data_IF_230052526649
#
_entry.id   IF_230052526649
#
_cell.length_a   1.000
_cell.length_b   1.000
_cell.length_c   1.000
_cell.angle_alpha   90.00
_cell.angle_beta   90.00
_cell.angle_gamma   90.00
#
_symmetry.space_group_name_H-M   'P 1'
#
loop_
_entity.id
_entity.type
_entity.pdbx_description
1 polymer ?
#
# COMPACT_ATOMS: atom_id res chain seq x y z
N UNK A 1 -4.31 18.08 -15.36
CA UNK A 1 -2.68 17.40 -15.62
C UNK A 1 -2.48 17.81 -16.71
N UNK A 2 -3.13 17.35 -17.95
CA UNK A 2 -2.38 18.36 -19.11
C UNK A 2 -2.18 19.53 -19.37
N UNK A 3 -3.24 20.20 -18.79
CA UNK A 3 -2.51 21.85 -18.24
C UNK A 3 -1.30 22.80 -17.76
N UNK A 4 -1.68 21.26 -16.64
CA UNK A 4 -0.63 21.49 -15.80
C UNK A 4 1.21 21.22 -16.60
N UNK A 5 0.79 20.27 -17.25
CA UNK A 5 1.98 20.01 -18.39
C UNK A 5 2.31 20.81 -19.13
N UNK A 6 1.38 21.44 -19.86
CA UNK A 6 1.52 22.86 -20.79
C UNK A 6 1.98 23.71 -20.63
N UNK A 7 1.26 23.98 -19.26
CA UNK A 7 1.35 25.88 -18.69
C UNK A 7 2.76 25.62 -17.98
N UNK A 8 3.58 24.57 -17.85
CA UNK A 8 4.77 24.36 -17.58
C UNK A 8 5.93 24.41 -18.65
N UNK A 9 5.77 23.82 -19.74
CA UNK A 9 6.59 24.15 -21.37
C UNK A 9 6.37 25.00 -21.82
N UNK A 10 4.68 25.95 -21.25
CA UNK A 10 5.11 27.88 -21.69
C UNK A 10 5.81 28.52 -21.05
N UNK A 11 5.71 27.96 -19.85
CA UNK A 11 6.60 28.79 -19.29
C UNK A 11 8.49 29.05 -19.68
N UNK A 12 8.87 27.72 -19.90
CA UNK A 12 10.48 27.32 -20.73
C UNK A 12 10.18 27.99 -22.23
N UNK A 13 8.82 28.09 -23.15
CA UNK A 13 8.80 29.16 -24.14
C UNK A 13 9.09 30.65 -24.31
N UNK A 14 8.19 30.62 -23.12
CA UNK A 14 8.11 32.42 -23.00
C UNK A 14 9.79 33.13 -22.82
N UNK A 15 10.29 31.80 -22.20
CA UNK A 15 11.70 33.07 -21.86
C UNK A 15 12.36 33.46 -23.55
N UNK A 16 12.38 33.15 -24.47
CA UNK A 16 12.89 33.64 -26.23
C UNK A 16 12.65 34.56 -26.14
N UNK A 17 11.03 35.00 -25.83
CA UNK A 17 10.24 36.35 -26.57
C UNK A 17 10.77 37.50 -25.09
N UNK A 18 11.27 36.90 -24.01
CA UNK A 18 11.01 38.10 -22.67
C UNK A 18 12.12 38.06 -22.74
N UNK A 19 13.71 37.60 -23.33
CA UNK A 19 15.12 37.92 -23.71
C UNK A 19 15.09 38.68 -25.35
N UNK A 20 14.57 38.11 -25.59
CA UNK A 20 14.61 38.50 -27.75
C UNK A 20 13.77 39.96 -27.79
N UNK A 21 12.53 40.10 -27.43
CA UNK A 21 11.56 41.34 -28.15
C UNK A 21 12.17 42.74 -26.76
N UNK A 22 12.19 41.86 -24.99
CA UNK A 22 12.41 42.82 -24.23
C UNK A 22 13.56 43.83 -24.30
N UNK A 23 15.05 42.80 -24.45
CA UNK A 23 16.20 43.03 -24.19
C UNK A 23 16.65 43.42 -25.32
N UNK A 24 16.74 42.86 -26.77
CA UNK A 24 17.47 42.93 -28.26
C UNK A 24 16.67 44.11 -28.64
N UNK A 25 15.35 43.74 -28.84
CA UNK A 25 14.94 44.59 -29.89
C UNK A 25 13.88 46.22 -28.77
N UNK A 26 13.55 46.08 -27.74
CA UNK A 26 13.83 46.96 -27.10
C UNK A 26 11.76 47.53 -26.34
N UNK A 27 11.60 46.55 -27.12
CA UNK A 27 9.87 46.82 -27.22
C UNK A 27 9.11 46.53 -26.09
N UNK A 28 8.82 47.90 -25.93
CA UNK A 28 8.25 48.59 -24.36
C UNK A 28 7.07 48.02 -24.03
N UNK A 29 6.28 47.55 -24.88
CA UNK A 29 5.14 47.10 -25.07
C UNK A 29 4.87 45.12 -24.47
N UNK A 30 6.25 44.63 -24.65
CA UNK A 30 6.37 43.09 -24.96
C UNK A 30 6.66 43.60 -23.05
N UNK A 31 7.54 44.21 -23.07
CA UNK A 31 7.87 44.64 -21.30
C UNK A 31 6.82 44.41 -20.27
N UNK A 32 5.82 44.82 -20.79
CA UNK A 32 4.24 44.88 -20.10
C UNK A 32 3.58 43.83 -20.00
N UNK A 33 3.22 42.98 -21.37
CA UNK A 33 2.48 41.92 -21.94
C UNK A 33 3.34 40.66 -21.37
N UNK A 34 4.64 40.82 -21.35
CA UNK A 34 5.23 39.35 -20.98
C UNK A 34 5.01 38.90 -19.81
N UNK A 35 5.43 39.52 -18.53
CA UNK A 35 4.94 39.96 -16.98
C UNK A 35 3.53 39.51 -16.34
N UNK A 36 2.86 39.86 -17.21
CA UNK A 36 1.28 39.86 -16.87
C UNK A 36 1.00 38.06 -17.49
N UNK A 37 1.45 37.86 -18.92
CA UNK A 37 1.45 36.73 -19.35
C UNK A 37 1.73 35.69 -18.42
N UNK A 38 3.13 35.65 -17.43
CA UNK A 38 3.98 34.51 -16.48
C UNK A 38 2.96 34.78 -15.69
N UNK A 39 2.48 35.86 -15.11
CA UNK A 39 1.44 35.52 -13.71
C UNK A 39 0.23 35.11 -14.35
N UNK A 40 -0.69 35.22 -15.40
CA UNK A 40 -1.04 34.66 -15.83
C UNK A 40 -0.91 33.29 -16.01
N UNK A 41 -0.35 32.66 -16.23
CA UNK A 41 0.54 31.02 -16.81
C UNK A 41 0.65 30.47 -15.47
N UNK A 42 1.50 31.51 -14.41
CA UNK A 42 1.29 31.09 -12.97
C UNK A 42 0.28 30.51 -12.03
N UNK A 43 -1.04 31.21 -12.15
CA UNK A 43 -2.06 31.44 -11.87
C UNK A 43 -2.77 30.18 -12.26
N UNK A 44 -2.71 29.92 -13.44
CA UNK A 44 -3.50 28.94 -14.24
C UNK A 44 -2.56 27.79 -13.41
N UNK A 45 -1.51 27.60 -13.62
CA UNK A 45 -0.50 26.31 -13.66
C UNK A 45 -0.85 26.23 -11.98
N UNK A 46 -1.01 26.94 -10.68
CA UNK A 46 -1.28 27.00 -9.64
C UNK A 46 -2.62 26.42 -9.34
N UNK A 47 -3.51 26.83 -9.67
CA UNK A 47 -4.98 26.44 -9.53
C UNK A 47 -5.48 25.23 -9.89
N UNK A 48 -5.01 25.03 -11.40
CA UNK A 48 -4.81 23.61 -11.76
C UNK A 48 -4.27 22.27 -11.08
N UNK A 49 -2.76 22.72 -10.93
CA UNK A 49 -2.33 21.94 -9.75
C UNK A 49 -2.81 21.70 -8.53
N UNK A 50 -3.67 22.57 -8.13
CA UNK A 50 -4.07 22.71 -6.76
C UNK A 50 -5.58 21.83 -6.61
N UNK A 51 -6.23 21.90 -7.68
CA UNK A 51 -7.52 21.40 -8.43
C UNK A 51 -7.44 19.59 -8.70
N UNK A 52 -6.00 19.77 -9.13
CA UNK A 52 -5.78 18.10 -9.60
C UNK A 52 -5.23 17.39 -8.25
N UNK A 53 -4.54 17.96 -7.68
CA UNK A 53 -3.97 17.34 -6.41
C UNK A 53 -4.92 16.91 -5.47
N UNK A 54 -5.71 17.80 -5.04
CA UNK A 54 -6.91 17.53 -4.24
C UNK A 54 -8.17 16.29 -4.75
N UNK A 55 -7.94 16.03 -6.09
CA UNK A 55 -9.39 15.37 -6.66
C UNK A 55 -8.25 14.04 -6.69
N UNK A 56 -7.12 14.25 -7.36
CA UNK A 56 -5.99 12.98 -7.25
C UNK A 56 -6.53 12.45 -5.93
N UNK A 57 -6.24 12.90 -4.78
CA UNK A 57 -6.18 12.48 -3.68
C UNK A 57 -7.66 12.24 -3.14
N UNK A 58 -8.45 12.79 -3.50
CA UNK A 58 -9.93 12.23 -2.78
C UNK A 58 -10.12 11.12 -3.81
N UNK A 59 -10.02 10.96 -4.82
CA UNK A 59 -10.26 9.55 -5.31
C UNK A 59 -9.22 8.44 -5.26
N UNK A 60 -8.16 8.82 -4.83
CA UNK A 60 -7.09 7.41 -3.89
C UNK A 60 -7.75 7.43 -2.53
N UNK A 61 -8.20 8.36 -1.50
CA UNK A 61 -9.05 8.31 -0.24
C UNK A 61 -10.21 6.96 -0.49
N UNK A 62 -10.75 7.61 -1.52
CA UNK A 62 -12.64 6.80 -1.72
C UNK A 62 -12.28 5.47 -2.02
N UNK A 63 -11.18 5.16 -3.16
CA UNK A 63 -10.96 4.01 -3.15
C UNK A 63 -10.41 3.34 -1.99
N UNK A 64 -9.58 3.68 -1.03
CA UNK A 64 -9.46 3.44 -0.08
C UNK A 64 -10.50 2.93 1.21
N UNK A 65 -11.34 3.69 1.61
CA UNK A 65 -12.49 3.31 2.01
C UNK A 65 -13.39 2.62 1.24
N UNK A 66 -13.85 1.94 0.26
CA UNK A 66 -14.52 1.67 -0.69
C UNK A 66 -13.68 0.19 -0.38
N UNK A 67 -12.43 -0.17 -0.61
CA UNK A 67 -11.76 -1.29 -0.22
C UNK A 67 -11.46 -1.69 0.99
N UNK A 68 -11.31 -0.90 2.14
CA UNK A 68 -11.63 -1.21 3.23
C UNK A 68 -12.73 -1.80 3.84
N UNK A 69 -13.77 -1.50 3.34
CA UNK A 69 -15.03 -1.51 3.57
C UNK A 69 -15.44 -2.75 3.43
N UNK A 70 -15.35 -3.05 2.04
CA UNK A 70 -15.46 -4.77 1.23
C UNK A 70 -14.49 -5.32 1.79
N UNK A 71 -13.22 -5.62 2.41
CA UNK A 71 -12.27 -6.67 2.89
C UNK A 71 -12.91 -6.56 3.75
N UNK A 72 -13.28 -5.76 4.97
CA UNK A 72 -13.64 -6.00 6.75
C UNK A 72 -15.15 -6.58 6.41
N UNK A 73 -15.74 -6.64 5.47
CA UNK A 73 -17.25 -6.66 5.09
C UNK A 73 -17.26 -8.54 4.85
N UNK A 74 -16.28 -8.34 4.14
CA UNK A 74 -15.81 -10.05 3.28
C UNK A 74 -15.26 -10.87 4.93
N UNK A 75 -14.02 -10.47 5.58
CA UNK A 75 -13.29 -11.01 6.83
C UNK A 75 -14.30 -11.64 7.83
N UNK A 76 -15.72 -10.35 8.04
CA UNK A 76 -16.19 -11.00 8.74
C UNK A 76 -17.61 -11.95 8.79
N UNK A 77 -17.58 -12.15 7.10
CA UNK A 77 -18.24 -13.25 6.97
C UNK A 77 -17.80 -14.08 6.80
N UNK A 78 -16.05 -14.74 6.68
CA UNK A 78 -15.19 -15.92 7.10
C UNK A 78 -15.53 -16.86 8.10
N UNK A 79 -15.57 -18.17 7.83
CA UNK A 79 -15.20 -19.01 9.09
C UNK A 79 -14.31 -19.21 10.56
N UNK A 80 -14.45 -19.77 11.38
CA UNK A 80 -13.70 -20.05 12.71
C UNK A 80 -12.02 -20.38 12.11
N UNK A 81 -12.28 -21.16 10.66
CA UNK A 81 -11.21 -21.94 10.64
C UNK A 81 -10.31 -20.71 9.37
N UNK A 82 -10.91 -20.16 8.70
CA UNK A 82 -10.29 -19.05 7.97
C UNK A 82 -9.50 -17.84 9.04
N UNK A 83 -10.02 -17.68 10.03
CA UNK A 83 -9.28 -17.13 11.45
C UNK A 83 -8.09 -17.84 12.35
N UNK A 84 -8.49 -19.13 11.76
CA UNK A 84 -7.39 -19.86 12.70
C UNK A 84 -6.30 -19.82 11.83
N UNK A 85 -6.04 -19.73 9.99
CA UNK A 85 -5.25 -19.98 9.31
C UNK A 85 -4.45 -18.73 9.12
N UNK A 86 -4.96 -17.94 9.28
CA UNK A 86 -4.84 -16.43 9.29
C UNK A 86 -4.70 -15.55 10.28
N UNK A 87 -3.20 -15.29 10.54
CA UNK A 87 -3.02 -14.74 11.87
C UNK A 87 -3.57 -13.09 12.05
N UNK A 88 -4.29 -12.63 12.85
CA UNK A 88 -4.63 -11.53 13.16
C UNK A 88 -4.07 -10.15 12.97
N UNK A 89 -2.84 -10.36 13.39
CA UNK A 89 -2.03 -9.36 12.33
C UNK A 89 -2.13 -9.34 11.14
N UNK A 90 -1.98 -10.28 10.41
CA UNK A 90 -1.58 -10.41 9.33
C UNK A 90 -2.92 -9.77 8.53
N UNK A 91 -4.26 -10.24 8.87
CA UNK A 91 -5.58 -9.76 8.35
C UNK A 91 -5.45 -8.09 8.52
N UNK A 92 -4.89 -7.29 9.79
CA UNK A 92 -4.90 -5.81 9.70
C UNK A 92 -3.90 -5.52 9.09
N UNK A 93 -2.66 -5.78 8.40
CA UNK A 93 -1.35 -5.58 7.92
C UNK A 93 -2.09 -4.85 6.28
N UNK A 94 -3.37 -6.30 5.96
CA UNK A 94 -3.84 -6.31 4.63
C UNK A 94 -4.64 -4.76 4.69
N UNK A 95 -5.57 -5.06 5.66
CA UNK A 95 -6.70 -3.49 5.35
C UNK A 95 -5.83 -1.97 5.37
N UNK A 96 -4.86 -2.16 5.93
CA UNK A 96 -4.20 -0.68 6.64
C UNK A 96 -3.10 -0.76 5.23
N UNK A 97 -2.08 -1.41 5.35
CA UNK A 97 -0.73 -1.00 4.70
C UNK A 97 -0.84 -1.42 3.45
N UNK A 98 -1.42 -2.55 2.80
CA UNK A 98 -1.75 -3.30 1.72
C UNK A 98 -3.23 -2.25 0.53
N UNK A 99 -4.05 -2.05 1.28
CA UNK A 99 -4.88 -1.19 0.44
C UNK A 99 -4.27 0.31 0.65
N UNK A 100 -3.15 0.51 0.98
CA UNK A 100 -2.39 1.80 1.14
C UNK A 100 -1.46 1.90 0.12
N UNK A 101 -0.81 0.88 -0.25
CA UNK A 101 -0.46 0.66 -1.70
C UNK A 101 -0.80 0.72 -3.00
N UNK A 102 -2.60 -0.04 -2.55
CA UNK A 102 -3.35 0.33 -4.29
C UNK A 102 -3.42 1.88 -3.65
N UNK A 103 -4.04 2.79 -2.90
CA UNK A 103 -3.78 3.78 -3.10
C UNK A 103 -2.79 4.59 -3.94
N UNK A 104 -1.61 4.76 -3.57
CA UNK A 104 -0.14 5.26 -4.05
C UNK A 104 -0.27 4.82 -5.59
N UNK A 105 -0.83 3.63 -5.95
CA UNK A 105 -0.25 3.12 -7.03
C UNK A 105 -1.83 3.95 -8.13
N UNK A 106 -2.76 4.18 -7.38
CA UNK A 106 -3.76 5.05 -8.38
C UNK A 106 -4.07 6.40 -8.07
N UNK A 107 -3.29 7.15 -7.36
CA UNK A 107 -3.31 8.36 -6.66
C UNK A 107 -1.70 8.69 -7.51
N UNK A 108 -0.35 8.28 -6.81
CA UNK A 108 0.57 8.97 -7.29
C UNK A 108 1.23 8.65 -8.67
N UNK A 109 1.21 7.31 -9.21
CA UNK A 109 1.55 6.50 -10.25
C UNK A 109 0.77 7.19 -11.31
N UNK A 110 -0.60 6.93 -11.45
CA UNK A 110 -1.56 7.37 -12.34
C UNK A 110 -1.21 9.12 -13.13
N UNK A 111 -0.82 9.72 -11.58
CA UNK A 111 -0.79 11.29 -11.78
C UNK A 111 1.17 11.60 -12.35
N UNK A 112 1.86 10.78 -11.91
CA UNK A 112 3.42 10.77 -12.54
C UNK A 112 3.29 10.47 -14.33
N UNK A 113 2.16 9.44 -14.48
CA UNK A 113 2.00 8.39 -15.77
C UNK A 113 1.65 9.68 -16.70
N UNK A 114 0.68 10.60 -16.16
CA UNK A 114 -0.03 11.42 -17.34
C UNK A 114 0.67 12.34 -17.25
N UNK A 115 0.43 13.03 -16.09
CA UNK A 115 1.29 14.44 -15.75
C UNK A 115 2.57 14.57 -16.54
N UNK A 116 3.32 14.11 -15.58
CA UNK A 116 4.63 14.26 -16.16
C UNK A 116 5.38 13.25 -17.52
N UNK A 117 4.33 12.52 -17.92
CA UNK A 117 5.29 12.06 -18.95
C UNK A 117 4.59 13.05 -20.38
N UNK A 118 3.36 13.73 -20.46
CA UNK A 118 3.17 14.61 -20.80
C UNK A 118 4.06 16.28 -20.65
N UNK A 119 3.99 16.69 -19.49
CA UNK A 119 5.03 17.44 -19.01
C UNK A 119 6.33 17.37 -20.04
N UNK A 120 6.96 15.85 -20.14
CA UNK A 120 7.96 15.93 -20.52
C UNK A 120 8.04 15.69 -22.21
N UNK A 121 6.94 14.93 -22.78
CA UNK A 121 6.39 15.40 -24.17
C UNK A 121 6.58 16.78 -24.39
N UNK A 122 6.15 17.95 -23.95
CA UNK A 122 5.85 18.90 -24.03
C UNK A 122 7.00 19.92 -23.99
N UNK A 123 7.86 19.28 -22.88
CA UNK A 123 9.31 20.31 -22.78
C UNK A 123 10.02 19.49 -24.20
N UNK A 124 10.64 18.22 -24.43
CA UNK A 124 11.09 18.04 -25.46
C UNK A 124 10.71 18.40 -26.66
N UNK A 125 9.53 18.76 -26.97
CA UNK A 125 8.62 19.26 -28.24
C UNK A 125 9.54 20.72 -28.27
N UNK A 126 9.18 21.60 -27.38
CA UNK A 126 9.92 22.84 -26.61
C UNK A 126 11.96 22.98 -27.09
N UNK A 127 12.39 21.77 -26.94
CA UNK A 127 14.14 21.79 -26.67
C UNK A 127 14.17 21.25 -28.45
N UNK A 128 13.37 20.71 -29.35
CA UNK A 128 13.74 20.37 -30.63
C UNK A 128 12.96 21.35 -31.06
N UNK A 129 11.99 22.23 -30.84
CA UNK A 129 11.51 23.09 -31.72
C UNK A 129 12.07 24.60 -31.43
N UNK A 130 13.06 24.69 -30.80
CA UNK A 130 13.74 25.68 -30.63
C UNK A 130 15.14 25.60 -31.21
N UNK A 131 16.16 24.54 -31.28
CA UNK A 131 16.84 24.07 -31.48
C UNK A 131 17.33 22.83 -31.26
N UNK A 132 17.11 22.08 -32.81
CA UNK A 132 17.32 20.48 -33.08
C UNK A 132 18.79 20.14 -32.99
N UNK A 133 19.61 20.73 -33.49
CA UNK A 133 21.33 20.74 -33.31
C UNK A 133 21.87 20.74 -31.81
N UNK A 134 21.07 21.47 -31.08
CA UNK A 134 21.49 21.42 -29.75
C UNK A 134 20.46 20.36 -28.74
N UNK A 135 19.20 20.24 -29.54
CA UNK A 135 18.40 19.13 -28.73
C UNK A 135 19.08 17.71 -29.29
N UNK A 136 19.71 17.18 -30.20
CA UNK A 136 20.43 15.96 -30.44
C UNK A 136 21.47 15.95 -29.35
N UNK A 137 22.77 17.23 -29.39
CA UNK A 137 23.29 17.24 -28.41
C UNK A 137 22.98 16.73 -26.97
N UNK A 138 21.91 17.57 -26.77
CA UNK A 138 21.18 17.24 -24.91
C UNK A 138 20.82 15.69 -25.12
N UNK A 139 20.46 15.08 -25.78
CA UNK A 139 19.88 14.06 -26.02
C UNK A 139 20.71 12.67 -25.77
N UNK A 140 21.99 12.84 -25.84
CA UNK A 140 23.69 12.30 -25.93
C UNK A 140 23.58 12.38 -24.54
N UNK A 141 23.69 13.26 -23.66
CA UNK A 141 23.60 14.03 -22.32
C UNK A 141 22.34 12.55 -21.17
N UNK A 142 21.71 12.68 -21.93
CA UNK A 142 20.32 12.28 -21.18
C UNK A 142 20.66 10.65 -20.99
N UNK A 143 20.94 9.54 -22.18
CA UNK A 143 21.22 8.75 -21.62
C UNK A 143 22.64 8.40 -20.26
N UNK A 144 23.38 9.20 -20.04
CA UNK A 144 24.31 9.39 -18.91
C UNK A 144 24.11 9.83 -17.84
N UNK A 145 22.58 10.50 -17.70
CA UNK A 145 22.13 10.93 -16.44
C UNK A 145 21.48 9.79 -16.45
N UNK A 146 20.34 9.08 -17.01
CA UNK A 146 19.62 8.40 -16.77
C UNK A 146 19.82 6.43 -16.52
N UNK A 147 21.21 6.32 -17.05
CA UNK A 147 21.87 5.29 -16.19
C UNK A 147 22.14 5.04 -15.20
N UNK A 148 23.02 5.94 -14.68
CA UNK A 148 23.25 5.61 -12.97
C UNK A 148 22.33 6.32 -12.52
N UNK A 149 20.65 6.94 -12.39
CA UNK A 149 20.05 7.24 -11.62
C UNK A 149 19.21 5.48 -12.02
N UNK A 150 18.78 5.04 -13.00
CA UNK A 150 18.29 3.58 -12.84
C UNK A 150 19.10 3.08 -11.93
N UNK A 151 20.67 3.05 -11.85
CA UNK A 151 21.53 2.06 -11.00
C UNK A 151 21.68 1.98 -9.54
N UNK A 152 21.59 3.49 -8.98
CA UNK A 152 21.29 4.06 -7.70
C UNK A 152 19.76 3.50 -7.64
N UNK A 153 18.89 3.78 -7.94
CA UNK A 153 17.42 3.00 -7.39
C UNK A 153 17.66 1.77 -7.43
N UNK A 154 18.23 0.66 -8.20
CA UNK A 154 18.19 -0.59 -8.09
C UNK A 154 18.98 -1.09 -6.67
N UNK A 155 19.84 -0.02 -6.69
CA UNK A 155 20.86 -0.50 -5.29
C UNK A 155 20.04 0.06 -4.08
N UNK A 156 18.85 0.89 -3.94
CA UNK A 156 18.37 1.39 -3.37
C UNK A 156 17.33 0.67 -2.43
N UNK A 157 16.81 -0.18 -3.57
CA UNK A 157 15.62 -0.85 -3.60
C UNK A 157 15.97 -2.48 -2.62
N UNK A 158 17.44 -2.94 -3.11
CA UNK A 158 17.95 -4.26 -2.49
C UNK A 158 18.24 -3.79 -0.63
N UNK A 159 18.92 -2.42 -0.61
CA UNK A 159 19.01 -2.18 0.50
C UNK A 159 18.12 -1.72 1.58
N UNK A 160 16.64 -1.32 1.11
CA UNK A 160 15.28 -0.93 1.38
C UNK A 160 14.92 -2.47 2.03
N UNK A 161 15.05 -3.28 1.09
CA UNK A 161 14.36 -4.63 1.51
C UNK A 161 15.35 -5.46 2.47
N UNK A 162 16.53 -5.15 2.77
CA UNK A 162 17.45 -5.40 4.28
C UNK A 162 16.59 -4.83 4.59
N UNK A 163 17.37 -3.62 4.69
CA UNK A 163 16.50 -2.54 6.14
C UNK A 163 15.10 -3.26 6.93
N UNK A 164 14.46 -3.44 5.50
CA UNK A 164 13.18 -3.94 6.35
C UNK A 164 12.95 -5.40 7.11
N UNK A 165 13.91 -6.40 6.20
CA UNK A 165 13.95 -7.53 7.63
C UNK A 165 14.60 -7.12 8.59
N UNK A 166 15.53 -6.68 8.88
CA UNK A 166 16.10 -6.34 9.84
C UNK A 166 15.40 -5.35 10.86
N UNK A 167 14.59 -4.66 10.25
CA UNK A 167 13.59 -3.89 11.39
C UNK A 167 12.75 -5.09 11.86
N UNK A 168 12.35 -5.97 10.96
CA UNK A 168 11.82 -6.90 11.48
C UNK A 168 11.77 -7.85 12.56
N UNK A 169 13.52 -8.34 12.33
CA UNK A 169 13.75 -9.18 13.62
C UNK A 169 14.12 -8.31 14.89
N UNK A 170 14.56 -6.81 14.95
CA UNK A 170 14.40 -6.08 15.93
C UNK A 170 12.85 -6.36 16.66
N UNK A 171 11.72 -5.65 15.71
CA UNK A 171 10.09 -5.78 16.42
C UNK A 171 10.56 -7.10 17.09
N UNK A 172 10.47 -8.46 15.91
CA UNK A 172 10.50 -9.92 16.65
C UNK A 172 11.18 -9.78 18.57
N UNK A 173 12.04 -9.00 18.30
CA UNK A 173 13.16 -9.30 19.50
C UNK A 173 11.98 -7.99 20.78
N UNK A 174 11.99 -7.05 20.08
CA UNK A 174 11.23 -6.68 21.47
C UNK A 174 9.67 -7.02 21.54
N UNK A 175 8.89 -7.72 20.48
CA UNK A 175 7.60 -8.29 21.30
C UNK A 175 8.46 -9.63 22.07
N UNK A 176 9.50 -10.50 21.43
CA UNK A 176 9.51 -11.48 22.82
C UNK A 176 10.06 -10.92 24.21
N UNK A 177 11.08 -9.70 24.21
CA UNK A 177 11.71 -9.74 25.24
C UNK A 177 10.25 -8.75 26.55
N UNK A 178 9.61 -7.69 25.47
CA UNK A 178 8.27 -6.54 26.79
C UNK A 178 7.41 -8.42 27.03
N UNK A 179 6.64 -9.11 25.93
CA UNK A 179 6.15 -9.53 25.97
C UNK A 179 6.36 -10.62 27.26
N UNK A 180 7.72 -11.41 27.15
CA UNK A 180 8.33 -12.23 28.54
C UNK A 180 9.28 -11.84 29.53
N UNK A 181 9.04 -10.31 28.98
CA UNK A 181 9.62 -9.42 30.70
C UNK A 181 9.48 -10.12 31.91
N UNK A 182 8.61 -10.64 32.31
CA UNK A 182 8.66 -11.79 33.52
C UNK A 182 9.76 -12.73 33.49
N UNK A 183 9.56 -13.28 32.37
CA UNK A 183 10.87 -14.57 32.16
C UNK A 183 12.52 -13.90 32.18
N UNK A 184 12.29 -12.59 31.89
CA UNK A 184 13.59 -11.98 31.45
C UNK A 184 14.10 -11.50 32.75
N UNK A 185 13.41 -11.12 33.38
CA UNK A 185 13.45 -10.59 35.26
C UNK A 185 13.49 -11.83 36.18
N UNK A 186 12.98 -13.06 35.93
CA UNK A 186 13.05 -14.31 36.37
C UNK A 186 14.28 -14.78 36.65
N UNK A 187 14.92 -14.62 34.84
CA UNK A 187 16.31 -15.51 34.97
C UNK A 187 17.61 -14.17 35.19
N UNK A 188 16.88 -13.32 35.41
CA UNK A 188 18.53 -11.81 35.60
C UNK A 188 18.93 -11.96 34.20
N UNK A 189 18.28 -11.83 33.05
CA UNK A 189 19.11 -11.93 31.69
C UNK A 189 18.82 -10.28 31.09
N UNK A 190 18.54 -9.48 32.10
CA UNK A 190 18.63 -8.26 30.98
C UNK A 190 19.78 -7.34 30.59
N UNK A 191 20.78 -7.75 30.55
CA UNK A 191 22.14 -7.47 30.30
C UNK A 191 22.49 -8.09 28.91
N UNK A 192 21.69 -9.54 28.84
CA UNK A 192 21.77 -10.63 27.92
C UNK A 192 21.39 -10.00 26.62
N UNK A 193 20.03 -9.65 27.07
CA UNK A 193 18.88 -8.62 26.09
C UNK A 193 19.37 -7.39 25.49
N UNK A 194 19.83 -6.91 26.79
CA UNK A 194 20.58 -5.56 26.07
C UNK A 194 21.44 -5.51 25.17
N UNK A 195 22.11 -5.99 25.15
CA UNK A 195 23.59 -6.68 23.81
C UNK A 195 22.91 -7.12 22.91
N UNK A 196 21.92 -8.13 22.91
CA UNK A 196 21.41 -8.90 21.83
C UNK A 196 20.53 -7.80 20.55
N UNK A 197 19.96 -6.97 21.77
CA UNK A 197 19.41 -5.53 20.82
C UNK A 197 20.33 -4.45 20.47
N UNK A 198 21.15 -4.31 21.27
CA UNK A 198 21.97 -3.39 20.71
C UNK A 198 22.75 -3.52 18.94
N UNK A 199 23.42 -5.03 18.98
CA UNK A 199 23.59 -5.84 18.06
C UNK A 199 22.91 -5.80 16.49
N UNK A 200 21.17 -5.97 16.93
CA UNK A 200 20.23 -5.85 15.52
C UNK A 200 20.04 -4.29 15.49
N UNK A 201 20.10 -3.68 16.90
CA UNK A 201 19.82 -2.36 16.32
C UNK A 201 21.14 -1.48 15.88
N UNK A 202 22.61 -1.41 15.71
CA UNK A 202 23.51 -1.11 15.32
C UNK A 202 23.85 -1.81 13.41
N UNK A 203 22.94 -3.02 13.05
CA UNK A 203 22.99 -3.32 12.28
C UNK A 203 21.62 -2.80 11.42
N UNK A 204 21.03 -2.09 11.59
CA UNK A 204 19.47 -1.36 11.56
C UNK A 204 20.28 -0.11 10.99
N UNK A 205 21.37 0.73 12.03
CA UNK A 205 21.66 1.57 12.29
C UNK A 205 23.04 1.69 10.44
N UNK A 206 23.92 0.91 10.30
CA UNK A 206 24.49 0.78 9.32
C UNK A 206 23.66 0.39 7.86
N UNK A 207 22.82 -0.28 8.17
CA UNK A 207 21.42 -0.06 7.13
C UNK A 207 21.31 1.06 6.34
N UNK A 208 20.91 1.48 7.47
CA UNK A 208 20.20 3.01 7.18
C UNK A 208 21.57 4.29 6.75
N UNK A 209 22.37 3.91 7.27
CA UNK A 209 23.61 5.06 7.05
C UNK A 209 24.24 4.55 5.72
N UNK A 210 24.03 3.53 5.59
CA UNK A 210 24.39 3.08 3.83
C UNK A 210 23.14 3.29 3.26
N UNK A 211 22.38 3.45 3.07
CA UNK A 211 20.89 3.92 2.10
C UNK A 211 20.89 5.64 2.22
N UNK A 212 21.52 6.08 3.35
CA UNK A 212 21.88 7.93 3.19
C UNK A 212 22.96 7.74 2.54
N UNK A 213 23.81 7.30 2.51
CA UNK A 213 25.23 7.50 1.88
C UNK A 213 24.58 7.07 0.43
N UNK A 214 23.76 6.43 -0.42
CA UNK A 214 23.40 6.13 -1.37
C UNK A 214 22.61 7.24 -2.46
N UNK A 215 21.44 7.71 -1.35
CA UNK A 215 20.87 8.96 -1.39
C UNK A 215 21.43 10.00 -1.60
N UNK A 216 22.27 10.37 -0.59
CA UNK A 216 23.20 11.53 -0.94
C UNK A 216 24.41 11.74 -2.39
N UNK A 217 24.98 10.70 -2.29
CA UNK A 217 25.63 10.69 -3.38
C UNK A 217 24.92 10.74 -4.71
N UNK A 218 23.48 10.59 -4.83
CA UNK A 218 22.79 10.91 -6.05
C UNK A 218 22.76 12.62 -6.65
N UNK A 219 22.58 13.58 -5.72
CA UNK A 219 22.43 14.55 -5.73
C UNK A 219 23.43 15.17 -6.24
N UNK A 220 24.53 15.25 -5.59
CA UNK A 220 26.84 15.97 -5.82
C UNK A 220 26.67 15.49 -7.86
N UNK A 221 26.52 14.12 -7.91
CA UNK A 221 26.27 13.47 -9.13
C UNK A 221 25.92 14.07 -10.35
N UNK A 222 24.13 14.07 -10.00
CA UNK A 222 23.24 14.81 -11.10
C UNK A 222 23.89 16.06 -11.26
N UNK A 223 24.37 16.80 -10.10
CA UNK A 223 24.45 18.29 -10.11
C UNK A 223 26.23 18.51 -11.12
N UNK A 224 26.62 17.94 -10.98
CA UNK A 224 27.85 17.43 -11.93
C UNK A 224 27.94 17.32 -13.58
N UNK A 225 26.46 16.14 -13.65
CA UNK A 225 26.35 16.24 -15.15
C UNK A 225 25.63 17.38 -15.66
N UNK A 226 24.72 17.74 -14.44
CA UNK A 226 23.61 19.20 -15.03
C UNK A 226 24.79 20.31 -15.33
N UNK A 227 25.83 20.48 -14.69
CA UNK A 227 26.92 21.47 -14.80
C UNK A 227 27.68 21.07 -16.10
N UNK A 228 28.08 19.72 -16.10
CA UNK A 228 28.79 19.03 -17.67
C UNK A 228 27.90 19.48 -18.68
N UNK A 229 27.07 19.28 -18.70
CA UNK A 229 25.43 19.53 -20.01
C UNK A 229 25.20 21.19 -20.24
N UNK A 230 25.23 21.75 -19.13
CA UNK A 230 25.28 23.37 -19.32
C UNK A 230 26.54 24.20 -19.75
N UNK A 231 27.86 23.47 -19.78
CA UNK A 231 28.66 24.02 -20.06
C UNK A 231 28.69 23.65 -21.43
N UNK A 232 28.88 22.24 -21.82
CA UNK A 232 28.67 21.84 -23.34
C UNK A 232 27.35 23.07 -24.25
N UNK A 233 26.21 23.16 -23.35
CA UNK A 233 25.19 24.12 -24.01
C UNK A 233 25.77 25.68 -24.25
N UNK A 234 26.37 25.83 -23.14
CA UNK A 234 26.98 27.35 -23.19
C UNK A 234 28.15 27.19 -24.06
N UNK A 235 28.68 26.30 -24.60
CA UNK A 235 30.22 26.61 -25.28
C UNK A 235 29.52 26.67 -26.77
N UNK A 236 28.79 25.67 -26.98
CA UNK A 236 27.89 25.12 -28.24
C UNK A 236 27.02 26.74 -28.62
N UNK A 237 26.04 26.63 -28.09
CA UNK A 237 24.92 27.39 -28.08
C UNK A 237 25.46 28.99 -27.88
N UNK A 238 26.47 29.64 -26.68
CA UNK A 238 27.49 30.48 -27.25
C UNK A 238 28.05 30.72 -28.12
N UNK A 239 28.30 29.63 -28.93
CA UNK A 239 29.53 30.09 -30.26
C UNK A 239 28.47 30.18 -31.25
N UNK A 240 27.48 29.58 -30.99
CA UNK A 240 26.06 29.66 -32.11
C UNK A 240 25.52 31.09 -32.63
N UNK A 241 25.34 31.62 -30.90
CA UNK A 241 24.99 32.80 -30.72
C UNK A 241 25.93 33.85 -31.07
N UNK A 242 27.15 33.88 -30.87
CA UNK A 242 28.67 34.55 -31.62
C UNK A 242 28.78 34.82 -33.21
N UNK A 243 28.50 33.98 -33.45
CA UNK A 243 28.21 33.68 -35.11
C UNK A 243 27.16 34.15 -35.70
N UNK A 244 25.71 34.58 -35.12
CA UNK A 244 24.77 35.27 -35.30
C UNK A 244 23.46 34.03 -35.89
N UNK A 245 23.79 32.91 -36.01
CA UNK A 245 23.00 32.07 -36.16
C UNK A 245 21.91 31.37 -35.47
N UNK A 246 21.95 31.82 -34.24
CA UNK A 246 20.46 32.04 -32.69
C UNK A 246 20.97 32.72 -32.07
N UNK A 247 19.82 33.05 -31.40
CA UNK A 247 19.12 34.56 -30.25
C UNK A 247 19.83 33.75 -28.81
N UNK A 248 20.25 34.83 -27.77
CA UNK A 248 20.23 34.61 -26.67
C UNK A 248 18.65 34.22 -26.17
N UNK A 249 17.74 34.89 -26.52
CA UNK A 249 16.58 34.14 -25.87
C UNK A 249 16.22 32.63 -26.65
N UNK A 250 16.80 32.08 -27.19
CA UNK A 250 16.46 30.56 -27.83
C UNK A 250 17.45 29.76 -27.44
N UNK A 251 18.94 30.28 -26.85
CA UNK A 251 19.46 29.69 -26.04
C UNK A 251 19.06 29.32 -24.86
N UNK A 252 19.10 30.56 -23.66
CA UNK A 252 18.47 30.17 -22.56
C UNK A 252 16.67 29.83 -22.14
N UNK A 253 16.04 29.81 -23.40
CA UNK A 253 14.48 28.94 -23.57
C UNK A 253 14.86 27.83 -23.71
N UNK A 254 15.89 27.60 -24.01
CA UNK A 254 16.49 25.81 -24.64
C UNK A 254 17.06 25.62 -23.30
N UNK A 255 17.61 26.42 -22.38
CA UNK A 255 18.49 25.76 -21.46
C UNK A 255 17.19 25.71 -20.38
N UNK A 256 16.62 26.51 -20.01
CA UNK A 256 15.02 26.79 -19.10
C UNK A 256 14.42 25.49 -19.25
N UNK A 257 13.90 25.16 -20.82
CA UNK A 257 13.68 24.02 -21.11
C UNK A 257 14.38 22.24 -20.66
N UNK A 258 15.18 22.41 -20.74
CA UNK A 258 15.95 21.26 -20.84
C UNK A 258 16.55 21.05 -18.94
N UNK A 259 16.72 21.95 -18.07
CA UNK A 259 16.14 22.21 -16.38
C UNK A 259 14.91 21.27 -16.19
N UNK A 260 14.21 22.22 -16.48
CA UNK A 260 12.50 21.60 -16.26
C UNK A 260 12.53 20.36 -16.55
N UNK A 261 13.63 19.70 -17.97
CA UNK A 261 12.80 18.45 -18.06
C UNK A 261 13.63 17.39 -17.04
N UNK A 262 14.28 17.42 -15.76
CA UNK A 262 14.55 16.74 -14.60
C UNK A 262 13.60 15.80 -14.37
N UNK A 263 12.90 17.33 -13.32
CA UNK A 263 12.05 16.92 -12.30
C UNK A 263 11.16 15.76 -12.76
N UNK A 264 10.72 15.52 -14.20
CA UNK A 264 9.30 14.43 -14.78
C UNK A 264 10.04 13.12 -14.97
N UNK A 265 11.25 13.39 -15.71
CA UNK A 265 11.89 12.05 -15.58
C UNK A 265 12.49 11.51 -14.30
N UNK A 266 12.55 12.19 -13.46
CA UNK A 266 13.16 11.53 -11.83
C UNK A 266 11.91 10.75 -11.16
N UNK A 267 10.55 11.86 -11.75
CA UNK A 267 9.61 11.22 -10.84
C UNK A 267 8.70 9.48 -11.79
N UNK A 268 9.46 9.57 -12.65
CA UNK A 268 8.70 8.65 -14.12
C UNK A 268 9.76 7.45 -13.83
N UNK A 269 10.60 7.17 -12.81
CA UNK A 269 11.77 6.51 -12.83
C UNK A 269 11.33 5.57 -11.39
N UNK A 270 10.33 6.49 -10.72
CA UNK A 270 9.96 5.88 -9.03
C UNK A 270 8.62 5.15 -9.58
N UNK A 271 8.11 5.73 -10.62
CA UNK A 271 6.34 5.33 -11.14
C UNK A 271 6.44 3.51 -10.98
N UNK A 272 7.51 3.15 -11.29
CA UNK A 272 7.63 1.20 -11.87
C UNK A 272 7.36 0.66 -10.19
N UNK A 273 7.65 1.43 -9.65
CA UNK A 273 7.77 0.90 -8.19
C UNK A 273 6.67 1.07 -7.41
N UNK A 274 5.91 1.94 -7.17
CA UNK A 274 4.91 2.39 -6.91
C UNK A 274 3.45 1.66 -7.23
N UNK A 275 3.68 1.23 -9.05
CA UNK A 275 2.97 -0.06 -9.40
C UNK A 275 2.99 -1.29 -8.80
N UNK A 276 3.83 -1.60 -8.87
CA UNK A 276 4.36 -3.01 -8.50
C UNK A 276 3.68 -3.11 -7.16
N UNK A 277 4.48 -2.46 -6.83
CA UNK A 277 3.75 -2.36 -5.03
C UNK A 277 2.53 -2.48 -4.64
N UNK A 278 1.77 -1.51 -5.58
CA UNK A 278 0.25 -1.39 -5.60
C UNK A 278 -0.20 -2.89 -6.09
N UNK A 279 0.33 -3.26 -7.60
CA UNK A 279 0.03 -4.80 -7.99
C UNK A 279 -0.46 -5.53 -6.50
N UNK A 280 0.60 -5.90 -6.02
CA UNK A 280 1.03 -6.86 -5.12
C UNK A 280 0.37 -6.65 -3.89
N UNK A 281 -0.17 -5.63 -3.54
CA UNK A 281 -0.61 -5.21 -2.57
C UNK A 281 -2.50 -5.77 -3.08
N UNK A 282 -2.89 -5.37 -4.28
CA UNK A 282 -4.06 -5.55 -4.65
C UNK A 282 -4.24 -7.06 -4.84
N UNK A 283 -3.25 -7.92 -5.42
CA UNK A 283 -3.47 -9.24 -4.99
C UNK A 283 -3.52 -9.76 -4.19
N UNK A 284 -3.04 -9.59 -3.19
CA UNK A 284 -3.42 -9.91 -1.40
C UNK A 284 -5.07 -9.38 -0.83
N UNK A 285 -4.92 -8.04 -1.50
CA UNK A 285 -6.69 -7.68 -0.49
C UNK A 285 -7.83 -8.87 -1.54
N UNK A 286 -7.80 -8.71 -3.25
CA UNK A 286 -8.65 -9.61 -3.73
C UNK A 286 -8.74 -10.59 -3.40
N UNK A 287 -7.32 -11.42 -3.00
CA UNK A 287 -7.75 -12.33 -2.70
C UNK A 287 -8.03 -13.16 -1.38
N UNK A 288 -8.83 -12.16 -0.47
CA UNK A 288 -9.79 -12.26 0.71
C UNK A 288 -11.12 -11.97 -0.02
N UNK A 289 -11.04 -10.74 -0.29
CA UNK A 289 -12.43 -10.40 -1.04
C UNK A 289 -13.38 -11.72 -1.43
N UNK A 290 -12.53 -12.16 -2.89
CA UNK A 290 -13.15 -12.75 -3.73
C UNK A 290 -13.19 -14.20 -2.70
N UNK A 291 -12.64 -14.79 -1.85
CA UNK A 291 -12.46 -15.86 -0.82
C UNK A 291 -14.20 -16.54 -0.99
N UNK A 292 -14.82 -17.75 -1.04
CA UNK A 292 -16.02 -18.08 -0.74
C UNK A 292 -15.73 -18.51 0.64
N UNK A 293 -16.38 -17.83 1.57
CA UNK A 293 -16.91 -18.31 2.94
C UNK A 293 -17.01 -19.92 3.00
N UNK A 294 -16.40 -20.80 3.52
CA UNK A 294 -16.62 -22.13 3.93
C UNK A 294 -18.19 -22.84 4.68
N UNK A 295 -18.68 -21.91 5.86
CA UNK A 295 -19.94 -22.05 6.07
C UNK A 295 -20.77 -21.57 5.50
N UNK A 296 -21.88 -21.88 4.52
CA UNK A 296 -22.66 -20.86 4.19
C UNK A 296 -24.07 -21.92 4.38
N UNK A 297 -25.37 -20.85 4.28
CA UNK A 297 -26.67 -21.52 4.34
C UNK A 297 -26.84 -22.16 2.80
N UNK A 298 -27.19 -23.58 2.81
CA UNK A 298 -28.12 -24.48 1.69
C UNK A 298 -28.91 -23.53 0.98
N UNK A 299 -28.96 -23.92 -0.65
CA UNK A 299 -30.68 -22.34 -0.65
C UNK A 299 -31.71 -22.99 -0.64
N UNK A 300 -31.42 -24.16 0.14
CA UNK A 300 -32.64 -24.70 0.65
C UNK A 300 -32.63 -24.80 2.51
N UNK A 301 -32.40 -23.90 3.06
CA UNK A 301 -31.86 -23.74 4.29
C UNK A 301 -33.06 -22.83 4.99
N UNK A 302 -33.61 -23.61 5.77
CA UNK A 302 -34.77 -23.03 6.54
C UNK A 302 -34.71 -22.81 7.92
N UNK A 303 -35.20 -21.69 8.78
CA UNK A 303 -35.29 -21.10 10.03
C UNK A 303 -35.49 -22.64 11.26
N UNK A 304 -34.65 -22.36 11.91
CA UNK A 304 -34.70 -23.30 13.19
C UNK A 304 -35.98 -22.86 13.76
N UNK A 305 -36.59 -23.82 14.35
CA UNK A 305 -37.66 -23.96 15.24
C UNK A 305 -37.19 -24.11 16.35
N UNK A 306 -38.05 -23.26 17.38
CA UNK A 306 -37.57 -23.00 18.64
C UNK A 306 -36.97 -23.88 19.82
N UNK A 307 -35.89 -24.67 20.22
CA UNK A 307 -35.28 -25.60 20.86
C UNK A 307 -36.28 -25.87 21.62
N UNK A 308 -36.92 -27.48 21.33
CA UNK A 308 -37.55 -28.05 22.54
C UNK A 308 -37.47 -29.37 23.14
N UNK A 309 -36.96 -30.19 22.56
CA UNK A 309 -36.47 -31.69 22.86
C UNK A 309 -35.04 -31.79 23.20
N UNK A 310 -34.09 -31.74 22.28
CA UNK A 310 -33.11 -32.70 22.52
C UNK A 310 -32.16 -32.19 21.52
N UNK A 311 -30.56 -31.80 21.58
CA UNK A 311 -29.49 -32.46 20.92
C UNK A 311 -28.77 -33.77 20.87
N UNK A 312 -28.93 -34.12 19.61
CA UNK A 312 -28.33 -35.44 19.03
C UNK A 312 -27.59 -35.70 18.27
N UNK A 313 -26.46 -35.72 18.48
CA UNK A 313 -25.17 -36.02 17.45
C UNK A 313 -24.59 -37.26 17.46
N UNK A 314 -24.74 -37.84 16.26
CA UNK A 314 -24.93 -39.64 15.46
C UNK A 314 -23.47 -39.96 14.80
N UNK A 315 -22.43 -40.42 15.23
CA UNK A 315 -21.72 -40.72 14.60
C UNK A 315 -20.22 -39.63 13.71
N UNK A 316 -20.54 -38.90 14.83
CA UNK A 316 -19.47 -37.48 14.36
C UNK A 316 -18.18 -37.96 14.09
N UNK A 317 -17.27 -37.82 13.24
CA UNK A 317 -16.18 -37.74 12.78
C UNK A 317 -15.33 -36.60 12.62
N UNK A 318 -14.55 -35.46 13.05
CA UNK A 318 -14.05 -34.42 13.09
C UNK A 318 -12.66 -33.88 12.75
N UNK A 319 -11.89 -33.67 11.81
CA UNK A 319 -10.04 -33.30 11.61
C UNK A 319 -10.39 -31.70 11.74
N UNK A 320 -9.37 -30.81 12.16
CA UNK A 320 -8.86 -29.90 11.69
C UNK A 320 -7.49 -29.97 10.53
N UNK A 321 -7.99 -29.72 9.44
CA UNK A 321 -6.85 -30.23 7.97
C UNK A 321 -6.64 -31.25 8.28
N UNK A 322 -5.78 -32.06 8.48
CA UNK A 322 -5.06 -33.64 7.93
C UNK A 322 -5.47 -34.44 9.45
N UNK A 323 -5.98 -33.60 10.62
CA UNK A 323 -5.10 -34.11 12.62
C UNK A 323 -6.44 -34.58 12.92
N UNK A 324 -7.22 -35.90 12.79
CA UNK A 324 -8.30 -36.06 13.70
C UNK A 324 -8.68 -36.17 14.73
N UNK A 325 -9.56 -35.44 15.47
CA UNK A 325 -9.88 -34.98 16.68
C UNK A 325 -11.33 -35.57 16.77
N UNK A 326 -12.10 -36.03 16.95
CA UNK A 326 -13.10 -36.60 16.70
C UNK A 326 -13.02 -37.98 16.05
N UNK A 327 -13.79 -39.05 16.51
CA UNK A 327 -13.80 -40.42 16.10
C UNK A 327 -15.45 -40.39 16.57
N UNK A 328 -15.98 -41.00 15.82
CA UNK A 328 -17.42 -41.93 15.53
C UNK A 328 -18.03 -41.43 17.05
N UNK A 329 -18.04 -40.03 17.59
CA UNK A 329 -18.74 -39.28 18.72
C UNK A 329 -20.39 -39.37 18.93
N UNK A 330 -21.34 -40.04 19.31
CA UNK A 330 -22.09 -40.16 19.62
C UNK A 330 -23.22 -39.90 21.00
N UNK A 331 -23.98 -38.54 21.38
CA UNK A 331 -24.68 -37.88 22.44
C UNK A 331 -25.94 -37.94 22.53
N UNK A 332 -26.48 -37.40 23.48
CA UNK A 332 -27.83 -37.40 23.18
C UNK A 332 -28.26 -36.63 24.31
N UNK A 333 -28.26 -35.51 24.55
CA UNK A 333 -28.53 -34.06 25.64
C UNK A 333 -30.29 -34.19 25.45
N UNK A 334 -31.23 -34.18 26.31
CA UNK A 334 -32.49 -33.65 26.23
C UNK A 334 -32.55 -32.21 26.87
N UNK A 335 -33.40 -31.83 26.52
CA UNK A 335 -34.13 -30.33 27.21
C UNK A 335 -34.01 -30.13 28.30
N UNK A 336 -33.44 -29.60 29.00
CA UNK A 336 -33.36 -28.63 30.71
C UNK A 336 -32.16 -29.72 30.75
N UNK A 337 -31.06 -30.07 30.27
CA UNK A 337 -30.30 -31.24 31.26
C UNK A 337 -28.89 -30.52 30.91
N UNK A 338 -28.06 -30.48 32.13
CA UNK A 338 -26.85 -29.90 32.04
C UNK A 338 -25.80 -31.12 32.13
N UNK A 339 -25.15 -31.08 30.85
CA UNK A 339 -23.99 -32.28 30.96
C UNK A 339 -22.65 -31.49 31.00
N UNK A 340 -21.80 -31.80 31.56
CA UNK A 340 -20.39 -31.76 32.09
C UNK A 340 -19.86 -32.32 30.95
N UNK A 341 -18.77 -31.84 29.85
CA UNK A 341 -17.52 -32.67 28.86
C UNK A 341 -16.32 -32.58 30.26
N UNK A 342 -15.86 -33.59 30.36
CA UNK A 342 -14.58 -33.48 30.94
C UNK A 342 -13.58 -34.47 30.79
N UNK A 343 -12.06 -34.13 30.57
CA UNK A 343 -11.24 -34.72 29.89
C UNK A 343 -9.73 -34.25 29.84
N UNK A 344 -8.98 -34.96 29.84
CA UNK A 344 -7.47 -34.21 29.50
C UNK A 344 -7.27 -33.12 28.64
N UNK A 345 -6.52 -32.17 29.09
CA UNK A 345 -6.32 -31.00 27.79
C UNK A 345 -6.09 -31.59 26.08
N UNK A 346 -6.53 -31.32 25.10
CA UNK A 346 -6.24 -31.90 24.07
C UNK A 346 -7.06 -32.82 23.90
N UNK A 347 -8.40 -33.38 24.68
CA UNK A 347 -9.49 -34.79 24.04
C UNK A 347 -10.37 -34.01 22.68
N UNK A 348 -10.43 -33.10 22.33
CA UNK A 348 -11.70 -32.73 21.39
C UNK A 348 -12.84 -31.75 22.35
N UNK A 349 -12.80 -32.01 23.87
CA UNK A 349 -13.69 -31.12 24.20
C UNK A 349 -14.36 -29.37 23.53
N UNK A 350 -13.37 -28.57 23.29
CA UNK A 350 -13.71 -27.68 22.52
C UNK A 350 -13.95 -27.45 21.28
N UNK A 351 -13.71 -28.20 20.66
CA UNK A 351 -13.50 -28.75 19.41
C UNK A 351 -15.27 -29.25 19.38
N UNK A 352 -16.02 -30.35 19.98
CA UNK A 352 -17.21 -30.85 20.22
C UNK A 352 -18.12 -30.20 20.49
N UNK A 353 -17.73 -29.03 21.47
CA UNK A 353 -18.92 -27.48 21.68
C UNK A 353 -19.04 -26.45 20.54
N UNK A 354 -17.81 -26.47 19.99
CA UNK A 354 -17.65 -25.58 18.68
C UNK A 354 -18.55 -25.58 17.14
N UNK A 355 -18.84 -27.62 17.27
CA UNK A 355 -19.52 -27.57 16.07
C UNK A 355 -21.02 -27.36 16.40
N UNK A 356 -21.42 -27.33 17.65
CA UNK A 356 -22.73 -27.31 18.04
C UNK A 356 -23.30 -25.88 17.00
N UNK A 357 -22.53 -24.49 17.43
CA UNK A 357 -23.26 -23.50 17.00
C UNK A 357 -22.79 -23.49 15.02
N UNK A 358 -22.38 -24.39 14.70
CA UNK A 358 -21.81 -24.55 13.53
C UNK A 358 -20.71 -23.80 12.87
N UNK A 359 -19.66 -23.56 13.86
CA UNK A 359 -18.60 -22.64 13.45
C UNK A 359 -17.74 -24.09 12.47
N UNK A 360 -17.57 -25.05 12.45
CA UNK A 360 -17.25 -25.92 11.63
C UNK A 360 -18.10 -26.89 11.25
N UNK A 361 -17.85 -27.61 9.74
CA UNK A 361 -19.27 -28.34 9.34
C UNK A 361 -17.98 -29.87 9.96
N UNK A 362 -19.25 -30.73 10.49
CA UNK A 362 -18.66 -32.56 10.49
C UNK A 362 -18.14 -33.12 9.06
N UNK A 363 -17.43 -33.78 9.18
CA UNK A 363 -16.86 -34.84 8.42
C UNK A 363 -17.56 -35.67 8.05
N UNK A 364 -18.56 -36.35 8.62
CA UNK A 364 -18.83 -37.52 8.83
C UNK A 364 -20.32 -37.36 10.00
N UNK A 365 -21.30 -38.03 9.74
CA UNK A 365 -22.46 -37.57 10.54
C UNK A 365 -23.10 -36.59 10.59
N UNK A 366 -23.65 -36.63 11.93
CA UNK A 366 -24.90 -35.19 11.49
C UNK A 366 -25.01 -35.08 13.85
N UNK A 367 -25.32 -33.82 13.36
CA UNK A 367 -25.83 -33.13 14.74
C UNK A 367 -26.78 -32.43 14.40
N UNK A 368 -27.69 -33.16 14.93
CA UNK A 368 -29.40 -32.62 15.01
C UNK A 368 -29.92 -32.17 15.92
N UNK A 369 -30.55 -30.68 15.82
CA UNK A 369 -31.65 -30.21 17.02
C UNK A 369 -33.18 -30.17 16.95
N UNK A 370 -33.57 -30.96 17.57
CA UNK A 370 -35.37 -31.89 17.91
C UNK A 370 -35.39 -32.10 16.05
N UNK A 371 -33.91 -33.23 16.06
CA UNK A 371 -34.44 -33.86 14.48
C UNK A 371 -34.06 -32.93 13.38
N UNK A 372 -33.61 -31.98 13.29
CA UNK A 372 -33.29 -31.13 12.22
C UNK A 372 -32.31 -31.31 12.15
N UNK A 373 -31.19 -31.32 10.86
CA UNK A 373 -29.60 -31.34 11.19
C UNK A 373 -28.96 -29.93 10.70
N UNK A 374 -28.25 -29.40 11.27
CA UNK A 374 -27.79 -28.19 11.45
C UNK A 374 -27.34 -27.48 10.04
N UNK A 375 -26.71 -28.18 9.31
CA UNK A 375 -26.48 -27.57 8.43
C UNK A 375 -28.29 -27.56 7.24
N UNK A 376 -29.31 -27.96 7.65
CA UNK A 376 -30.26 -27.84 6.96
C UNK A 376 -31.12 -26.59 7.07
N UNK A 377 -30.45 -25.72 8.30
CA UNK A 377 -31.21 -24.67 8.71
C UNK A 377 -30.55 -23.55 8.49
N UNK A 378 -31.11 -22.38 8.62
CA UNK A 378 -30.03 -21.06 8.73
C UNK A 378 -29.08 -20.97 9.81
N UNK A 379 -28.09 -20.71 9.54
CA UNK A 379 -27.08 -20.64 10.53
C UNK A 379 -27.47 -19.46 11.57
N UNK A 380 -28.04 -17.83 11.04
CA UNK A 380 -28.69 -16.98 12.04
C UNK A 380 -29.96 -17.90 12.85
N UNK A 381 -30.53 -18.48 12.30
CA UNK A 381 -31.39 -19.36 13.37
C UNK A 381 -31.32 -20.05 14.58
N UNK A 382 -30.11 -20.85 13.94
CA UNK A 382 -29.30 -21.68 15.14
C UNK A 382 -28.52 -21.01 16.03
N UNK A 383 -27.78 -19.62 15.71
CA UNK A 383 -26.81 -18.91 16.51
C UNK A 383 -27.62 -17.99 17.37
N UNK A 384 -29.02 -17.82 16.93
CA UNK A 384 -30.14 -16.74 17.98
C UNK A 384 -30.50 -17.70 19.05
N UNK A 385 -30.27 -19.44 19.11
CA UNK A 385 -30.66 -19.69 19.99
C UNK A 385 -29.59 -20.42 20.89
N UNK A 386 -28.45 -20.15 20.90
CA UNK A 386 -27.43 -20.65 21.51
C UNK A 386 -26.73 -18.92 22.20
N UNK A 387 -26.09 -19.13 23.69
CA UNK A 387 -25.25 -18.63 24.19
C UNK A 387 -24.08 -19.27 24.70
N UNK A 388 -22.84 -18.22 24.26
CA UNK A 388 -21.64 -18.59 24.83
C UNK A 388 -20.89 -17.96 25.70
N UNK A 389 -20.02 -18.72 26.67
CA UNK A 389 -19.68 -18.11 27.45
C UNK A 389 -17.69 -18.49 27.56
N UNK A 390 -17.21 -17.83 27.16
CA UNK A 390 -15.72 -17.90 27.08
C UNK A 390 -14.94 -18.11 27.82
N UNK A 391 -13.73 -19.07 27.70
CA UNK A 391 -12.65 -18.88 28.82
C UNK A 391 -11.94 -17.52 29.11
N UNK A 392 -11.76 -16.88 27.82
CA UNK A 392 -11.44 -15.56 27.38
C UNK A 392 -12.20 -14.35 27.63
N UNK A 393 -12.71 -13.56 28.39
CA UNK A 393 -13.94 -12.57 28.11
C UNK A 393 -13.15 -11.30 27.01
N UNK A 394 -13.79 -11.21 25.63
CA UNK A 394 -13.21 -10.09 25.00
C UNK A 394 -14.27 -9.30 25.38
N UNK A 395 -13.68 -8.41 25.37
CA UNK A 395 -14.93 -6.62 25.32
C UNK A 395 -14.68 -5.92 24.12
N UNK A 396 -15.83 -5.50 23.98
CA UNK A 396 -15.31 -4.41 22.75
C UNK A 396 -15.16 -2.95 23.54
N UNK A 397 -14.74 -2.08 22.68
CA UNK A 397 -14.76 -0.88 22.94
C UNK A 397 -15.84 -0.25 22.74
N UNK A 398 -17.23 -0.15 23.75
CA UNK A 398 -18.29 0.64 23.69
C UNK A 398 -18.45 0.00 25.28
N UNK A 399 -20.28 0.78 25.52
CA UNK A 399 -20.72 0.90 26.75
C UNK A 399 -20.57 -0.36 27.45
N UNK A 400 -20.68 -0.81 28.87
CA UNK A 400 -21.26 -1.60 29.21
C UNK A 400 -22.55 -2.72 28.88
N UNK A 401 -23.49 -1.80 28.75
CA UNK A 401 -25.08 -2.04 28.19
C UNK A 401 -24.64 -2.75 26.68
N UNK A 402 -24.07 -1.71 25.85
CA UNK A 402 -23.55 -2.93 24.68
C UNK A 402 -22.92 -3.76 24.25
N UNK A 403 -22.19 -3.84 25.31
CA UNK A 403 -21.40 -5.49 25.50
C UNK A 403 -22.67 -6.39 26.39
N UNK A 404 -23.24 -6.21 26.87
CA UNK A 404 -24.18 -7.00 27.78
C UNK A 404 -25.38 -7.23 26.62
N UNK A 405 -25.70 -6.65 25.72
CA UNK A 405 -26.94 -6.60 24.68
C UNK A 405 -26.27 -6.81 23.65
N UNK A 406 -25.26 -7.24 22.93
CA UNK A 406 -24.72 -7.92 21.93
C UNK A 406 -24.98 -9.51 21.88
#
# INVERSE_FOLDING_TARGET
>A
MLVVGATTSALAFLVKPALDEIFLKKNSDMLKWIPIAVVGIYLIKGVCSYVQTVLMNYIGQRVVADLRAALYRKIQTQSLAFFTKNPTGLLMSRITNDVGYIQGAVSEAVTALLKDSFTLLCLVFVIFYRDWQLAIIAMLVFPLAVIPIAKFGRRMRQIASRTQVTLGSLTTLLQETISGTRIVKAFNMEEYENRRFAGENERLFRLNLKAASINAVSSPFMEFLGGIGISSIIFYGGYQVIQGQSTPGTFFSFLTALIMLYEPVKRLTNVNNTIQQGIAGAQRVFGIIDLVPEIQNRPDAHPLPRISREIDIREVDFHYEETPVLRAINLKIQAGEVVAFVGMSGGGKTTLVNLIPRFYDVMKGAILIDGHDIRTVTVESLRRQIAIVTQQTILFNDTVRNNIAY
#
